data_IF_469489757679
#
_entry.id   IF_469489757679
#
_cell.length_a   1.000
_cell.length_b   1.000
_cell.length_c   1.000
_cell.angle_alpha   90.00
_cell.angle_beta   90.00
_cell.angle_gamma   90.00
#
_symmetry.space_group_name_H-M   'P 1'
#
loop_
_entity.id
_entity.type
_entity.pdbx_description
1 polymer ?
#
# COMPACT_ATOMS: atom_id res chain seq x y z
N UNK A 1 9.51 -6.01 -2.07
CA UNK A 1 8.46 -5.26 -2.30
C UNK A 1 8.34 -4.46 -0.37
N UNK A 2 7.99 -2.93 -0.40
CA UNK A 2 8.49 -2.57 0.82
C UNK A 2 7.39 -2.98 1.80
N UNK A 3 7.30 -3.07 3.27
CA UNK A 3 6.02 -3.08 3.96
C UNK A 3 5.08 -1.91 3.86
N UNK A 4 5.35 -0.52 3.19
CA UNK A 4 4.93 0.35 3.22
C UNK A 4 3.78 0.09 1.64
N UNK A 5 5.16 -0.17 0.74
CA UNK A 5 3.88 -0.50 -0.38
C UNK A 5 2.46 -1.25 -0.32
N UNK A 6 2.86 -2.46 0.62
CA UNK A 6 1.44 -3.39 0.51
C UNK A 6 0.25 -2.69 1.38
N UNK A 7 1.11 -1.98 2.55
CA UNK A 7 -0.31 -1.29 3.10
C UNK A 7 -1.05 -0.40 2.43
N UNK A 8 -0.02 0.36 1.94
CA UNK A 8 -0.67 1.34 0.86
C UNK A 8 -1.62 1.02 -0.31
N UNK A 9 -0.93 -0.22 -0.66
CA UNK A 9 -2.20 -1.09 -1.82
C UNK A 9 -3.04 -1.62 -1.58
N UNK A 10 -3.19 -2.17 0.12
CA UNK A 10 -4.46 -2.54 0.81
C UNK A 10 -5.31 -1.74 0.98
N UNK A 11 -4.76 -0.79 1.55
CA UNK A 11 -6.01 0.62 2.20
C UNK A 11 -6.43 1.10 1.18
N UNK A 12 -5.64 1.23 0.10
CA UNK A 12 -6.55 1.65 -1.00
C UNK A 12 -7.55 1.13 -2.25
N UNK A 13 -7.15 -0.22 -2.06
CA UNK A 13 -7.80 -1.03 -2.60
C UNK A 13 -9.12 -1.36 -1.88
N UNK A 14 -8.66 -1.56 -0.54
CA UNK A 14 -10.49 -1.12 0.59
C UNK A 14 -11.14 -0.33 -0.14
N UNK A 15 -11.05 1.08 -0.33
CA UNK A 15 -11.19 2.25 -0.37
C UNK A 15 -11.80 2.44 -1.67
N UNK A 16 -11.44 1.87 -2.79
CA UNK A 16 -11.89 2.06 -4.25
C UNK A 16 -13.08 0.64 -4.20
N UNK A 17 -13.25 -0.18 -3.56
CA UNK A 17 -14.36 -0.88 -3.20
C UNK A 17 -13.97 -2.31 -3.49
N UNK A 18 -12.56 -2.86 -3.21
CA UNK A 18 -12.14 -3.97 -3.78
C UNK A 18 -13.07 -4.87 -2.01
N UNK A 19 -14.00 -6.11 -2.52
CA UNK A 19 -14.00 -6.70 -1.45
C UNK A 19 -13.20 -8.18 -0.52
N UNK A 20 -12.41 -8.64 -1.29
CA UNK A 20 -11.40 -9.65 -0.80
C UNK A 20 -9.95 -8.90 -0.36
N UNK A 21 -10.20 -9.86 0.86
CA UNK A 21 -8.92 -9.25 1.64
C UNK A 21 -7.37 -9.81 1.02
N UNK A 22 -6.96 -8.69 0.78
CA UNK A 22 -5.54 -8.72 0.29
C UNK A 22 -4.22 -8.82 2.04
N UNK A 23 -3.38 -9.85 2.10
CA UNK A 23 -2.58 -10.13 3.12
C UNK A 23 -1.04 -9.50 2.37
N UNK A 24 -0.19 -9.47 3.26
CA UNK A 24 1.77 -10.24 2.84
C UNK A 24 1.22 -11.59 2.68
N UNK A 25 0.82 -12.33 3.38
CA UNK A 25 1.04 -13.80 3.07
C UNK A 25 0.76 -14.11 1.76
N UNK A 26 -0.18 -13.60 1.21
CA UNK A 26 -0.57 -13.71 0.02
C UNK A 26 0.39 -13.44 -1.41
N UNK A 27 1.57 -12.64 -1.00
CA UNK A 27 2.76 -12.07 -1.69
C UNK A 27 3.79 -13.10 -1.26
N UNK A 28 3.92 -13.61 -0.61
CA UNK A 28 5.32 -14.50 -0.20
C UNK A 28 5.78 -15.37 -0.92
N UNK A 29 4.82 -16.09 -1.56
CA UNK A 29 5.16 -16.90 -2.40
C UNK A 29 4.27 -16.15 -4.24
N UNK A 30 4.41 -17.14 -5.03
CA UNK A 30 3.76 -16.72 -6.35
C UNK A 30 2.74 -17.30 -6.18
N UNK A 31 1.48 -15.78 -6.55
CA UNK A 31 0.07 -16.02 -6.44
C UNK A 31 -0.93 -15.40 -7.48
N UNK A 32 -0.46 -16.18 -8.47
CA UNK A 32 -1.12 -15.70 -9.86
C UNK A 32 -2.63 -15.63 -9.98
N UNK A 33 -3.25 -16.23 -9.20
CA UNK A 33 -4.86 -16.73 -9.41
C UNK A 33 -5.10 -15.16 -8.61
N UNK A 34 -4.23 -14.56 -7.15
CA UNK A 34 -4.68 -13.59 -6.86
C UNK A 34 -4.44 -12.44 -7.54
N UNK A 35 -3.56 -12.46 -8.53
CA UNK A 35 -3.04 -11.42 -9.33
C UNK A 35 -3.71 -11.06 -10.11
N UNK A 36 -4.25 -12.23 -11.10
CA UNK A 36 -5.52 -11.89 -12.52
C UNK A 36 -6.64 -11.55 -12.11
N UNK A 37 -7.19 -11.96 -10.43
CA UNK A 37 -8.58 -11.84 -9.93
C UNK A 37 -8.45 -10.16 -9.87
N UNK A 38 -7.56 -9.71 -9.15
CA UNK A 38 -6.94 -7.94 -9.33
C UNK A 38 -7.09 -7.42 -10.09
N UNK A 39 -6.29 -7.62 -11.30
CA UNK A 39 -5.95 -7.13 -12.21
C UNK A 39 -7.70 -7.12 -13.19
N UNK A 40 -8.39 -8.23 -13.23
CA UNK A 40 -9.69 -7.95 -13.95
C UNK A 40 -10.35 -6.88 -13.07
N UNK A 41 -10.60 -6.92 -11.57
CA UNK A 41 -11.27 -6.02 -11.23
C UNK A 41 -10.80 -4.47 -11.35
N UNK A 42 -9.28 -4.18 -11.19
CA UNK A 42 -8.72 -2.81 -12.11
C UNK A 42 -8.93 -2.54 -13.03
N UNK A 43 -8.70 -3.42 -13.96
CA UNK A 43 -9.49 -2.89 -15.25
C UNK A 43 -10.97 -2.74 -15.98
N UNK A 44 -11.57 -3.60 -15.07
CA UNK A 44 -13.18 -3.43 -14.92
C UNK A 44 -13.78 -2.23 -14.17
N UNK A 45 -12.49 -1.67 -13.42
CA UNK A 45 -12.95 -0.44 -12.27
C UNK A 45 -12.75 0.73 -13.47
N UNK A 46 -11.99 0.91 -13.76
CA UNK A 46 -11.43 1.86 -14.92
C UNK A 46 -12.05 1.67 -16.38
N UNK A 47 -12.49 1.02 -17.13
CA UNK A 47 -13.48 0.58 -18.14
C UNK A 47 -14.32 -0.40 -17.95
N UNK A 48 -15.84 -0.07 -17.28
CA UNK A 48 -16.50 -1.55 -17.07
C UNK A 48 -17.05 -2.58 -18.79
N UNK A 49 -16.78 -1.84 -19.85
CA UNK A 49 -16.73 -2.22 -21.02
C UNK A 49 -15.91 -3.03 -21.65
N UNK A 50 -14.53 -3.43 -20.86
CA UNK A 50 -13.22 -3.90 -21.47
C UNK A 50 -13.60 -5.03 -21.72
N UNK A 51 -12.77 -5.60 -22.36
CA UNK A 51 -13.07 -6.76 -23.30
C UNK A 51 -11.52 -7.88 -22.78
N UNK A 52 -11.49 -8.41 -21.57
CA UNK A 52 -10.01 -8.86 -21.07
C UNK A 52 -10.63 -10.24 -20.94
N UNK A 53 -9.15 -10.99 -21.49
CA UNK A 53 -9.46 -12.50 -21.65
C UNK A 53 -9.71 -12.77 -19.88
N UNK A 54 -10.08 -13.99 -19.51
CA UNK A 54 -10.63 -14.24 -18.12
C UNK A 54 -9.78 -15.65 -17.73
N UNK A 55 -9.54 -16.09 -18.99
CA UNK A 55 -8.94 -17.62 -19.01
C UNK A 55 -7.62 -17.65 -18.65
N UNK A 56 -7.05 -18.40 -17.44
CA UNK A 56 -5.69 -18.30 -16.77
C UNK A 56 -5.32 -19.66 -16.53
N UNK A 57 -5.87 -20.60 -17.14
CA UNK A 57 -5.82 -21.97 -16.25
C UNK A 57 -4.52 -22.31 -17.01
N UNK A 58 -4.02 -22.05 -18.31
CA UNK A 58 -2.44 -22.40 -18.68
C UNK A 58 -1.96 -21.39 -18.99
N UNK A 59 -0.17 -21.79 -19.05
CA UNK A 59 0.93 -21.07 -19.26
C UNK A 59 0.52 -19.95 -20.45
N UNK A 60 0.47 -20.39 -21.22
CA UNK A 60 0.46 -19.59 -22.73
C UNK A 60 -1.11 -18.37 -22.27
N UNK A 61 -2.17 -18.96 -21.43
CA UNK A 61 -3.27 -18.03 -21.41
C UNK A 61 -2.71 -17.23 -20.22
N UNK A 62 -2.22 -17.37 -19.14
CA UNK A 62 -1.47 -16.27 -18.42
C UNK A 62 -0.98 -15.30 -19.02
N UNK A 63 -0.05 -15.91 -20.04
CA UNK A 63 1.35 -14.60 -20.91
C UNK A 63 0.05 -14.01 -21.31
N UNK A 64 -0.59 -14.14 -22.21
CA UNK A 64 -1.58 -13.75 -23.25
C UNK A 64 -2.56 -12.83 -22.35
N UNK A 65 -3.15 -13.05 -21.11
CA UNK A 65 -4.17 -12.37 -20.25
C UNK A 65 -2.69 -11.19 -19.77
N UNK A 66 -1.58 -11.52 -19.44
CA UNK A 66 -0.59 -10.47 -18.81
C UNK A 66 -0.46 -9.40 -19.96
N UNK A 67 0.05 -9.77 -20.89
CA UNK A 67 0.22 -9.01 -22.44
C UNK A 67 -1.34 -8.15 -22.78
N UNK A 68 -2.48 -8.86 -22.55
CA UNK A 68 -3.62 -7.85 -22.95
C UNK A 68 -3.81 -6.91 -21.67
N UNK A 69 -4.05 -7.12 -19.91
CA UNK A 69 -3.79 -6.30 -19.81
C UNK A 69 -2.73 -4.98 -19.49
N UNK A 70 -1.41 -5.29 -20.21
CA UNK A 70 -0.61 -4.44 -20.29
C UNK A 70 -0.61 -3.59 -21.69
N UNK A 71 -1.39 -4.02 -22.33
CA UNK A 71 -1.44 -3.42 -23.59
C UNK A 71 -2.77 -2.27 -22.91
N UNK A 72 -3.58 -3.05 -22.64
CA UNK A 72 -4.88 -1.84 -22.18
C UNK A 72 -4.77 -0.90 -21.55
N UNK A 73 -3.66 -1.02 -20.44
CA UNK A 73 -3.21 0.05 -19.66
C UNK A 73 -2.37 0.91 -20.47
N UNK A 74 -1.21 0.64 -21.52
CA UNK A 74 -0.59 1.37 -21.84
C UNK A 74 -1.35 2.31 -22.91
N UNK A 75 -2.72 1.91 -23.12
CA UNK A 75 -2.92 2.79 -24.70
C UNK A 75 -4.40 3.55 -23.86
N UNK A 76 -5.28 3.02 -22.55
CA UNK A 76 -6.00 3.60 -22.28
C UNK A 76 -5.70 4.33 -21.18
N UNK A 77 -5.21 4.21 -20.15
CA UNK A 77 -4.99 4.74 -19.31
C UNK A 77 -3.49 5.27 -19.22
N UNK A 78 -2.82 5.34 -20.22
CA UNK A 78 -1.11 5.68 -20.58
C UNK A 78 -0.23 5.32 -19.35
N UNK A 79 -0.48 4.08 -18.60
CA UNK A 79 0.17 3.33 -17.81
C UNK A 79 0.92 2.15 -18.35
N UNK A 80 2.45 2.67 -18.07
CA UNK A 80 3.20 1.50 -18.50
C UNK A 80 3.74 0.79 -17.54
N UNK A 81 3.01 -0.96 -17.87
CA UNK A 81 3.88 -1.92 -16.53
C UNK A 81 4.48 -2.69 -16.90
N UNK A 82 4.85 -3.24 -16.16
CA UNK A 82 6.19 -4.77 -16.04
C UNK A 82 5.92 -5.86 -16.07
N UNK A 83 5.44 -6.61 -17.41
CA UNK A 83 4.43 -7.32 -17.27
C UNK A 83 5.67 -8.90 -16.66
N UNK A 84 6.93 -8.65 -16.74
CA UNK A 84 7.83 -10.39 -15.84
C UNK A 84 7.57 -9.71 -14.83
N UNK A 85 7.03 -8.62 -14.02
CA UNK A 85 6.85 -8.51 -12.72
C UNK A 85 5.70 -8.56 -12.24
N UNK A 86 4.46 -8.60 -13.20
CA UNK A 86 3.14 -9.06 -13.04
C UNK A 86 3.16 -10.54 -13.20
N UNK A 87 3.36 -11.28 -14.23
CA UNK A 87 3.90 -12.80 -13.98
C UNK A 87 4.47 -13.82 -13.03
N UNK A 88 5.04 -12.82 -12.31
CA UNK A 88 6.19 -13.03 -11.07
C UNK A 88 4.99 -13.46 -10.00
N UNK A 89 4.18 -13.10 -10.09
CA UNK A 89 2.63 -12.89 -9.43
C UNK A 89 3.10 -12.80 -7.44
N UNK A 90 4.42 -12.63 -7.60
CA UNK A 90 4.64 -12.01 -5.98
C UNK A 90 4.82 -10.36 -5.30
N UNK A 91 5.73 -10.14 -4.55
CA UNK A 91 5.02 -8.69 -4.09
C UNK A 91 6.21 -7.66 -4.86
N UNK A 92 6.54 -8.36 -6.17
CA UNK A 92 6.88 -7.09 -7.22
C UNK A 92 5.89 -6.70 -8.18
N UNK A 93 5.11 -7.60 -8.31
CA UNK A 93 3.50 -7.97 -8.90
C UNK A 93 2.62 -6.79 -8.47
N UNK A 94 2.80 -7.11 -6.98
CA UNK A 94 2.03 -5.57 -6.06
C UNK A 94 2.79 -3.96 -7.03
N UNK A 95 3.91 -3.97 -7.10
CA UNK A 95 4.73 -2.73 -7.29
C UNK A 95 3.55 -2.21 -8.57
N UNK A 96 3.26 -2.83 -9.45
CA UNK A 96 2.87 -3.01 -10.45
C UNK A 96 1.20 -2.34 -10.55
N UNK A 97 0.80 -3.09 -9.78
CA UNK A 97 -0.60 -2.99 -9.64
C UNK A 97 -0.94 -1.55 -8.60
N UNK A 98 -0.01 -1.30 -8.46
CA UNK A 98 0.07 -0.27 -7.42
C UNK A 98 -0.50 0.84 -7.92
N UNK A 99 0.47 1.10 -9.31
CA UNK A 99 0.74 2.10 -10.55
C UNK A 99 -1.26 2.48 -10.97
N UNK A 100 -1.92 1.46 -10.84
CA UNK A 100 -3.18 1.13 -11.45
C UNK A 100 -4.21 1.76 -10.53
N UNK A 101 -3.45 0.97 -9.19
CA UNK A 101 -4.83 1.41 -8.09
C UNK A 101 -4.09 2.92 -7.68
N UNK A 102 -3.25 3.64 -7.49
CA UNK A 102 -3.12 5.03 -6.90
C UNK A 102 -3.38 6.06 -7.96
N UNK A 103 -3.34 5.61 -9.35
CA UNK A 103 -4.66 6.70 -10.28
C UNK A 103 -5.60 6.84 -10.15
N UNK A 104 -6.39 4.90 -10.24
CA UNK A 104 -7.51 5.21 -9.68
C UNK A 104 -8.00 6.05 -8.24
N UNK A 105 -7.50 5.89 -7.10
CA UNK A 105 -7.68 6.03 -5.85
C UNK A 105 -7.66 7.88 -5.87
N UNK A 106 -6.34 8.41 -6.67
CA UNK A 106 -6.55 9.82 -6.81
C UNK A 106 -7.81 10.27 -7.48
N UNK A 107 -8.10 9.63 -8.57
CA UNK A 107 -9.16 10.23 -9.55
C UNK A 107 -10.75 10.12 -8.62
N UNK A 108 -10.81 9.35 -8.11
CA UNK A 108 -11.52 8.80 -7.04
C UNK A 108 -11.94 10.40 -5.86
N UNK A 109 -10.72 10.49 -5.19
CA UNK A 109 -10.27 11.54 -4.24
C UNK A 109 -10.80 12.60 -4.40
N UNK A 110 -10.29 12.91 -5.88
CA UNK A 110 -10.30 14.28 -6.19
C UNK A 110 -11.69 14.52 -6.96
N UNK A 111 -13.06 13.86 -6.79
CA UNK A 111 -14.32 13.97 -6.90
C UNK A 111 -14.87 13.98 -5.70
N UNK A 112 -15.07 13.52 -5.15
CA UNK A 112 -14.63 13.71 -3.37
C UNK A 112 -14.85 15.24 -3.10
N UNK A 113 -13.32 16.07 -2.64
CA UNK A 113 -13.34 17.09 -2.33
C UNK A 113 -14.02 17.95 -3.52
N UNK A 114 -14.15 17.73 -4.87
CA UNK A 114 -14.85 18.73 -5.38
C UNK A 114 -16.65 18.48 -5.13
N UNK A 115 -16.97 17.65 -4.37
CA UNK A 115 -18.54 17.51 -4.62
C UNK A 115 -18.21 18.53 -2.75
N UNK A 116 -17.42 18.42 -2.02
CA UNK A 116 -17.12 18.90 -0.44
C UNK A 116 -17.34 20.88 -1.11
N UNK A 117 -16.31 21.22 -2.01
CA UNK A 117 -16.01 22.43 -2.02
C UNK A 117 -17.95 22.84 -2.47
N UNK A 118 -18.99 22.43 -2.91
CA UNK A 118 -20.08 23.07 -3.20
C UNK A 118 -21.13 23.20 -2.06
N UNK A 119 -20.50 22.69 -0.97
CA UNK A 119 -21.67 22.31 -0.12
C UNK A 119 -21.44 23.61 0.87
N UNK A 120 -20.25 24.32 0.67
CA UNK A 120 -19.51 25.29 1.89
C UNK A 120 -20.23 26.16 1.41
N UNK A 121 -20.53 26.74 -0.20
CA UNK A 121 -21.11 28.09 -0.89
C UNK A 121 -22.61 28.06 -0.91
N UNK A 122 -23.41 27.21 -0.34
CA UNK A 122 -25.05 27.02 -0.15
C UNK A 122 -25.27 27.41 1.45
N UNK A 123 -24.08 26.80 2.32
CA UNK A 123 -24.67 26.62 3.32
C UNK A 123 -24.34 28.20 3.87
N UNK A 124 -23.00 28.93 3.43
CA UNK A 124 -22.44 30.63 4.05
C UNK A 124 -23.68 31.37 3.49
N UNK A 125 -24.68 31.54 2.79
CA UNK A 125 -25.50 32.36 2.00
C UNK A 125 -26.69 32.69 2.78
N UNK A 126 -27.12 31.56 3.96
CA UNK A 126 -28.00 31.45 4.80
C UNK A 126 -28.23 31.96 6.17
N UNK A 127 -26.65 32.38 6.71
CA UNK A 127 -26.86 32.31 8.16
C UNK A 127 -26.50 33.85 8.28
N UNK A 128 -25.93 34.93 8.16
CA UNK A 128 -26.14 36.22 8.19
C UNK A 128 -27.44 36.75 8.25
N UNK A 129 -28.81 36.53 8.45
CA UNK A 129 -29.56 37.61 9.12
C UNK A 129 -30.67 36.88 9.65
N UNK A 130 -30.34 36.51 11.10
CA UNK A 130 -30.82 36.45 11.91
C UNK A 130 -30.01 36.46 13.72
N UNK A 131 -30.17 37.30 13.80
CA UNK A 131 -30.30 37.95 15.06
C UNK A 131 -29.08 39.08 15.93
N UNK A 132 -29.41 39.92 15.70
CA UNK A 132 -28.99 41.17 16.64
C UNK A 132 -29.84 42.09 17.58
N UNK A 133 -30.40 41.46 18.61
CA UNK A 133 -30.82 42.18 19.85
C UNK A 133 -29.76 41.83 21.09
N UNK A 134 -29.08 42.76 21.61
CA UNK A 134 -29.05 43.54 22.99
C UNK A 134 -29.47 42.63 24.09
N UNK A 135 -28.58 42.62 25.06
CA UNK A 135 -27.61 43.03 26.01
C UNK A 135 -28.42 42.56 27.29
N UNK A 136 -27.48 42.09 28.51
CA UNK A 136 -27.47 41.90 29.47
C UNK A 136 -26.16 41.41 30.24
N UNK A 137 -25.14 42.66 30.98
CA UNK A 137 -24.79 42.10 31.66
C UNK A 137 -25.03 41.38 32.71
N UNK A 138 -24.20 40.28 33.17
CA UNK A 138 -24.16 39.38 34.31
C UNK A 138 -23.06 39.50 35.22
N UNK A 139 -22.85 40.51 35.81
CA UNK A 139 -21.72 40.28 37.35
C UNK A 139 -21.97 39.72 38.26
N UNK A 140 -21.28 38.22 38.37
CA UNK A 140 -21.19 37.36 39.37
C UNK A 140 -19.63 36.71 39.56
N UNK A 141 -18.85 38.10 40.41
CA UNK A 141 -18.14 37.46 41.16
C UNK A 141 -18.18 36.31 41.93
N UNK A 142 -17.20 35.19 42.09
CA UNK A 142 -16.76 34.37 42.83
C UNK A 142 -15.60 33.87 42.88
N UNK A 143 -14.75 34.53 44.09
CA UNK A 143 -13.29 34.03 44.38
C UNK A 143 -14.05 32.58 44.46
N UNK A 144 -12.68 31.53 44.09
CA UNK A 144 -12.07 31.01 45.22
C UNK A 144 -10.63 30.28 44.05
N UNK A 145 -9.80 30.98 44.90
CA UNK A 145 -8.61 29.75 44.64
C UNK A 145 -8.41 28.80 44.94
N UNK A 146 -7.17 28.02 44.51
CA UNK A 146 -5.73 27.65 45.52
C UNK A 146 -5.14 26.47 44.46
N UNK A 147 -4.07 26.98 44.29
CA UNK A 147 -2.62 26.62 43.45
C UNK A 147 -2.69 24.71 43.99
N UNK A 148 -2.12 23.62 43.18
CA UNK A 148 -1.08 23.05 43.50
C UNK A 148 -0.26 22.28 42.18
N UNK A 149 0.98 22.97 42.88
CA UNK A 149 2.55 22.43 41.67
C UNK A 149 2.44 21.44 42.70
N UNK A 150 2.85 20.17 41.55
CA UNK A 150 3.52 18.88 41.95
C UNK A 150 4.40 18.32 41.01
N UNK A 151 5.89 18.93 40.70
CA UNK A 151 6.81 17.57 40.70
C UNK A 151 7.03 16.82 40.01
N UNK A 152 8.04 16.12 38.89
CA UNK A 152 9.41 16.26 38.80
C UNK A 152 9.46 14.50 38.66
N UNK A 153 10.11 14.34 37.31
CA UNK A 153 11.41 13.43 37.05
C UNK A 153 11.50 12.20 38.17
N UNK A 154 11.39 11.00 36.97
CA UNK A 154 12.41 9.97 37.30
C UNK A 154 13.02 9.02 36.40
N UNK A 155 14.41 9.07 35.66
CA UNK A 155 15.23 9.14 34.94
C UNK A 155 15.38 7.86 35.59
N UNK A 156 15.55 6.56 34.91
CA UNK A 156 16.21 5.63 36.04
C UNK A 156 17.26 4.64 34.73
N UNK A 157 18.45 5.84 35.54
CA UNK A 157 19.75 4.65 34.39
C UNK A 157 20.34 4.21 36.17
N UNK A 158 20.52 2.55 35.67
CA UNK A 158 21.66 2.14 36.54
C UNK A 158 21.84 1.10 36.28
N UNK A 159 23.83 1.07 35.80
CA UNK A 159 24.24 -0.32 36.41
C UNK A 159 24.15 -1.77 35.45
N UNK A 160 24.62 -2.12 34.50
CA UNK A 160 25.96 -2.86 34.61
C UNK A 160 26.20 -4.17 35.35
N UNK A 161 26.27 -5.09 35.62
CA UNK A 161 27.24 -5.87 35.52
C UNK A 161 26.03 -7.61 35.63
N UNK A 162 26.97 -8.70 35.71
CA UNK A 162 27.96 -9.26 35.16
C UNK A 162 28.04 -10.77 34.65
N UNK A 163 28.79 -11.45 34.44
CA UNK A 163 29.15 -13.08 33.88
C UNK A 163 28.67 -13.73 32.88
N UNK A 164 29.92 -13.53 32.02
CA UNK A 164 30.43 -15.02 31.82
C UNK A 164 29.96 -16.08 31.91
N UNK A 165 29.69 -16.32 30.38
CA UNK A 165 30.70 -18.16 29.99
C UNK A 165 29.93 -19.05 29.05
N UNK A 166 30.22 -19.08 27.54
CA UNK A 166 30.02 -20.19 27.21
C UNK A 166 30.63 -19.76 25.65
N UNK A 167 32.05 -20.29 25.13
CA UNK A 167 32.74 -21.28 24.98
C UNK A 167 32.95 -21.85 23.81
N UNK A 168 34.00 -21.91 23.62
CA UNK A 168 34.92 -22.40 22.28
C UNK A 168 33.81 -23.31 21.30
N UNK A 169 34.10 -22.94 19.74
CA UNK A 169 34.77 -24.09 18.88
C UNK A 169 35.47 -23.55 17.51
N UNK A 170 36.29 -23.79 17.10
CA UNK A 170 36.85 -23.41 16.18
C UNK A 170 36.98 -24.42 14.60
N UNK A 171 37.43 -23.72 13.76
CA UNK A 171 38.00 -24.26 12.93
C UNK A 171 37.35 -25.67 11.38
N UNK A 172 37.32 -25.25 9.92
CA UNK A 172 37.45 -25.81 9.29
C UNK A 172 37.49 -25.08 8.01
N UNK A 173 38.48 -25.19 6.92
CA UNK A 173 39.48 -26.39 6.70
C UNK A 173 39.36 -26.64 5.26
N UNK A 174 39.52 -26.55 4.54
CA UNK A 174 39.81 -26.98 3.32
C UNK A 174 39.89 -26.16 1.79
N UNK A 175 41.03 -25.40 1.36
CA UNK A 175 41.88 -26.59 0.16
C UNK A 175 40.95 -26.83 -0.98
N UNK A 176 41.63 -26.11 -1.94
CA UNK A 176 41.62 -26.63 -3.19
C UNK A 176 41.62 -28.06 -4.10
N UNK A 177 41.15 -28.21 -5.46
CA UNK A 177 41.74 -27.76 -6.36
C UNK A 177 40.67 -28.26 -7.45
N UNK A 178 41.14 -28.50 -8.84
CA UNK A 178 40.21 -27.65 -10.10
C UNK A 178 39.63 -28.98 -10.98
N UNK A 179 39.56 -28.38 -12.37
CA UNK A 179 39.67 -29.39 -13.46
C UNK A 179 37.56 -29.75 -13.78
N UNK A 180 37.51 -28.93 -15.60
CA UNK A 180 36.41 -29.50 -15.84
C UNK A 180 37.24 -29.73 -17.28
N UNK A 181 37.07 -30.98 -17.53
CA UNK A 181 37.65 -31.35 -18.41
C UNK A 181 37.30 -30.83 -19.70
N UNK A 182 38.32 -30.15 -20.76
CA UNK A 182 37.79 -30.13 -22.05
C UNK A 182 38.01 -31.62 -22.82
N UNK A 183 36.80 -32.22 -22.99
CA UNK A 183 36.72 -33.26 -23.79
C UNK A 183 36.54 -32.86 -25.21
N UNK A 184 38.18 -32.57 -25.92
CA UNK A 184 38.48 -32.77 -27.35
C UNK A 184 37.24 -33.49 -27.85
N UNK A 185 36.59 -33.48 -29.03
CA UNK A 185 36.10 -33.40 -30.03
C UNK A 185 36.47 -33.92 -31.43
N UNK A 186 37.21 -33.83 -31.64
CA UNK A 186 37.93 -34.20 -33.24
C UNK A 186 37.99 -34.99 -34.11
N UNK A 187 37.30 -35.15 -35.11
CA UNK A 187 37.45 -36.81 -35.63
C UNK A 187 36.21 -37.40 -35.66
#
# INVERSE_FOLDING_TARGET
MSFRDLRNFTEMMRALGYHRLISMENFRTPNFALVSEILIWLVKRYDPHSDIPTDVDTESDRIFFIKAVAQFMATKAHIKLNTKRLYQADGYAVKEMLKITSMLYNAMKTKEMAQEDVVEEDNKFKFDLSSRTEDSEIDVDDDDEEDDEGEEEESIDDSLNGLLSRGNHPSIGGTRSPLLEESDNDF
#
